data_IF_517970943589
#
_entry.id   IF_517970943589
#
_cell.length_a   1.000
_cell.length_b   1.000
_cell.length_c   1.000
_cell.angle_alpha   90.00
_cell.angle_beta   90.00
_cell.angle_gamma   90.00
#
_symmetry.space_group_name_H-M   'P 1'
#
loop_
_entity.id
_entity.type
_entity.pdbx_description
1 polymer ?
#
# COMPACT_ATOMS: atom_id res chain seq x y z
N UNK A 1 6.31 -21.12 8.54
CA UNK A 1 6.16 -22.56 7.19
C UNK A 1 6.60 -21.31 6.00
N UNK A 2 7.23 -22.50 5.55
CA UNK A 2 8.00 -21.94 3.43
C UNK A 2 7.03 -21.67 2.92
N UNK A 3 6.19 -20.64 2.13
CA UNK A 3 5.50 -20.88 1.38
C UNK A 3 6.47 -20.84 0.40
N UNK A 4 6.20 -22.27 -0.66
CA UNK A 4 7.22 -22.39 -1.81
C UNK A 4 6.31 -21.42 -3.03
N UNK A 5 6.28 -21.11 -4.01
CA UNK A 5 6.09 -20.14 -4.88
C UNK A 5 6.88 -20.80 -6.18
N UNK A 6 5.78 -20.98 -7.23
CA UNK A 6 6.15 -21.13 -8.50
C UNK A 6 6.03 -20.09 -9.40
N UNK A 7 6.67 -19.76 -10.23
CA UNK A 7 5.95 -18.79 -11.44
C UNK A 7 6.63 -19.35 -12.76
N UNK A 8 6.08 -18.62 -13.12
CA UNK A 8 6.04 -18.63 -14.65
C UNK A 8 5.87 -17.84 -15.96
N UNK A 9 6.61 -17.46 -16.66
CA UNK A 9 5.88 -16.03 -18.09
C UNK A 9 4.73 -16.45 -18.68
N UNK A 10 3.52 -15.53 -18.34
CA UNK A 10 2.43 -15.58 -19.34
C UNK A 10 3.14 -15.64 -20.99
N UNK A 11 2.60 -16.81 -21.59
CA UNK A 11 2.69 -16.83 -22.73
C UNK A 11 2.55 -15.46 -23.78
N UNK A 12 3.44 -15.38 -24.37
CA UNK A 12 4.46 -14.19 -25.74
C UNK A 12 4.18 -12.99 -25.01
N UNK A 13 4.64 -13.02 -24.02
CA UNK A 13 5.11 -12.09 -23.17
C UNK A 13 6.70 -12.20 -22.42
N UNK A 14 7.40 -10.74 -22.04
CA UNK A 14 8.41 -11.09 -21.27
C UNK A 14 8.62 -10.28 -20.30
N UNK A 15 7.32 -9.64 -19.69
CA UNK A 15 7.28 -8.71 -18.79
C UNK A 15 6.73 -9.01 -17.26
N UNK A 16 5.52 -10.25 -17.76
CA UNK A 16 4.41 -10.75 -16.87
C UNK A 16 4.77 -12.12 -16.55
N UNK A 17 4.80 -12.20 -15.14
CA UNK A 17 4.81 -13.59 -14.52
C UNK A 17 3.61 -13.84 -13.85
N UNK A 18 3.01 -15.17 -13.93
CA UNK A 18 2.01 -16.02 -13.35
C UNK A 18 2.27 -16.41 -11.94
N UNK A 19 2.08 -16.31 -10.97
CA UNK A 19 2.23 -16.73 -9.41
C UNK A 19 1.35 -18.19 -9.46
N UNK A 20 1.47 -19.27 -9.09
CA UNK A 20 0.94 -20.33 -8.51
C UNK A 20 1.60 -20.48 -6.61
N UNK A 21 0.79 -20.58 -6.35
CA UNK A 21 0.77 -20.93 -4.72
C UNK A 21 0.70 -22.33 -4.22
N UNK A 22 1.64 -23.18 -3.27
CA UNK A 22 1.22 -24.37 -2.96
C UNK A 22 0.52 -24.62 -2.09
N UNK A 23 -1.10 -25.24 -2.32
CA UNK A 23 -1.88 -25.35 -1.09
C UNK A 23 -1.57 -26.52 -0.08
N UNK A 24 -0.77 -27.06 -0.04
CA UNK A 24 -0.43 -28.38 0.79
C UNK A 24 -0.58 -29.81 -0.33
N UNK A 25 -1.07 -29.56 -1.38
CA UNK A 25 -1.47 -31.02 -2.29
C UNK A 25 -1.20 -30.30 -4.03
N UNK A 26 -1.00 -29.15 -3.90
CA UNK A 26 -0.91 -28.65 -5.66
C UNK A 26 -0.56 -26.91 -5.62
N UNK A 27 0.00 -26.58 -7.28
CA UNK A 27 0.20 -25.33 -6.95
C UNK A 27 -0.70 -24.37 -7.49
N UNK A 28 -1.63 -23.51 -6.78
CA UNK A 28 -3.12 -22.91 -7.68
C UNK A 28 -2.53 -21.50 -7.68
N UNK A 29 -3.04 -21.42 -8.97
CA UNK A 29 -2.99 -19.74 -9.31
C UNK A 29 -4.11 -19.10 -8.70
N UNK A 30 -3.62 -17.62 -8.17
CA UNK A 30 -4.78 -16.86 -7.34
C UNK A 30 -5.31 -17.49 -6.11
N UNK A 31 -4.63 -18.75 -4.94
CA UNK A 31 -4.72 -19.20 -3.96
C UNK A 31 -4.69 -18.25 -3.19
N UNK A 32 -5.08 -17.90 -1.75
CA UNK A 32 -4.73 -17.70 -0.72
C UNK A 32 -4.77 -15.44 -0.62
N UNK A 33 -5.34 -14.83 -1.69
CA UNK A 33 -5.33 -13.64 -1.86
C UNK A 33 -3.91 -13.63 -2.60
N UNK A 34 -3.08 -14.01 -3.15
CA UNK A 34 -1.94 -13.28 -3.33
C UNK A 34 -1.81 -12.97 -4.69
N UNK A 35 -0.80 -12.27 -5.51
CA UNK A 35 -1.02 -11.32 -6.48
C UNK A 35 -0.80 -12.93 -7.64
N UNK A 36 -1.92 -12.84 -8.70
CA UNK A 36 -1.84 -14.13 -9.71
C UNK A 36 -0.83 -13.47 -10.74
N UNK A 37 -0.82 -12.38 -10.60
CA UNK A 37 0.06 -11.59 -11.71
C UNK A 37 0.95 -10.97 -11.41
N UNK A 38 2.40 -10.39 -11.31
CA UNK A 38 3.77 -10.28 -11.11
C UNK A 38 3.62 -9.30 -12.66
N UNK A 39 3.87 -7.93 -12.51
CA UNK A 39 4.41 -7.14 -13.91
C UNK A 39 5.91 -6.78 -13.58
N UNK A 40 6.97 -7.00 -14.50
CA UNK A 40 8.32 -6.53 -14.64
C UNK A 40 8.52 -5.00 -14.98
N UNK A 41 8.99 -4.24 -14.22
CA UNK A 41 8.57 -2.94 -15.34
C UNK A 41 10.77 -2.80 -15.53
N UNK A 42 10.73 -1.82 -16.30
CA UNK A 42 12.11 -1.33 -16.40
C UNK A 42 13.23 -2.46 -16.72
N UNK A 43 13.01 -3.18 -17.62
CA UNK A 43 13.42 -4.36 -18.35
C UNK A 43 14.66 -3.68 -19.02
N UNK A 44 15.57 -4.12 -19.35
CA UNK A 44 16.43 -3.80 -19.93
C UNK A 44 16.70 -4.34 -21.43
N UNK A 45 16.79 -3.86 -22.63
CA UNK A 45 16.26 -4.44 -23.75
C UNK A 45 17.31 -5.34 -23.98
N UNK A 46 18.72 -5.94 -23.19
CA UNK A 46 19.44 -6.60 -23.05
C UNK A 46 19.47 -8.15 -22.40
N UNK A 47 18.38 -7.84 -21.41
CA UNK A 47 18.26 -8.86 -20.56
C UNK A 47 17.16 -10.13 -21.31
N UNK A 48 17.98 -11.61 -21.04
CA UNK A 48 17.79 -12.55 -21.11
C UNK A 48 16.17 -12.89 -20.51
N UNK A 49 15.37 -12.44 -20.74
CA UNK A 49 13.94 -13.11 -20.03
C UNK A 49 13.16 -14.77 -19.72
N UNK A 50 14.25 -15.35 -21.47
CA UNK A 50 14.22 -16.30 -21.09
C UNK A 50 14.39 -17.68 -19.86
N UNK A 51 15.58 -17.10 -19.18
CA UNK A 51 15.71 -17.59 -17.99
C UNK A 51 15.89 -16.57 -17.16
N UNK A 52 15.55 -17.25 -15.65
CA UNK A 52 14.96 -16.71 -14.79
C UNK A 52 15.25 -16.95 -13.31
N UNK A 53 15.47 -16.64 -12.60
CA UNK A 53 15.68 -17.19 -10.92
C UNK A 53 14.98 -16.04 -9.93
N UNK A 54 14.44 -16.50 -8.83
CA UNK A 54 13.67 -15.83 -8.11
C UNK A 54 13.75 -16.23 -6.64
N UNK A 55 14.43 -15.51 -5.76
CA UNK A 55 14.91 -15.64 -4.11
C UNK A 55 14.01 -14.56 -3.61
N UNK A 56 13.68 -15.53 -2.06
CA UNK A 56 13.46 -14.59 -0.96
C UNK A 56 14.74 -14.35 0.07
N UNK A 57 14.79 -12.82 -0.35
CA UNK A 57 15.76 -12.37 0.51
C UNK A 57 15.85 -11.43 1.73
N UNK A 58 15.14 -12.09 2.87
CA UNK A 58 15.36 -11.31 4.57
C UNK A 58 14.19 -10.31 4.57
N UNK A 59 13.48 -9.66 3.61
CA UNK A 59 12.47 -8.28 3.37
C UNK A 59 11.91 -8.41 2.16
N UNK A 60 12.82 -8.89 1.08
CA UNK A 60 11.92 -9.00 -0.76
C UNK A 60 11.72 -9.76 -1.73
N UNK A 61 11.15 -10.67 -2.68
CA UNK A 61 11.69 -10.95 -3.26
C UNK A 61 12.55 -10.32 -4.55
N UNK A 62 13.59 -11.32 -5.09
CA UNK A 62 14.55 -10.92 -5.94
C UNK A 62 14.07 -11.26 -6.97
N UNK A 63 13.91 -10.66 -8.14
CA UNK A 63 14.09 -11.67 -9.45
C UNK A 63 15.43 -11.35 -10.33
N UNK A 64 15.97 -12.59 -10.96
CA UNK A 64 17.54 -12.40 -11.66
C UNK A 64 17.07 -12.35 -12.94
N UNK A 65 17.33 -11.51 -13.85
CA UNK A 65 18.00 -12.15 -15.45
C UNK A 65 18.80 -11.95 -15.90
N UNK A 66 19.44 -13.10 -16.96
CA UNK A 66 20.95 -12.65 -16.85
C UNK A 66 21.50 -11.94 -18.30
N UNK A 67 22.05 -10.56 -18.71
CA UNK A 67 22.49 -10.19 -19.80
C UNK A 67 22.36 -11.04 -20.95
N UNK A 68 21.78 -11.20 -22.05
CA UNK A 68 21.99 -11.24 -23.38
C UNK A 68 23.40 -11.35 -23.83
N UNK A 69 24.10 -12.64 -23.95
CA UNK A 69 25.53 -12.76 -24.31
C UNK A 69 26.38 -12.39 -23.70
N UNK A 70 26.16 -12.39 -22.64
CA UNK A 70 26.70 -11.75 -21.05
C UNK A 70 26.47 -12.84 -19.54
N UNK A 71 26.71 -13.92 -19.84
CA UNK A 71 26.55 -14.78 -18.58
C UNK A 71 27.23 -14.51 -17.05
N UNK A 72 28.07 -13.81 -17.02
CA UNK A 72 28.50 -12.94 -15.63
C UNK A 72 27.95 -11.55 -15.08
N UNK A 73 26.99 -11.24 -16.06
CA UNK A 73 26.12 -10.14 -15.41
C UNK A 73 24.55 -10.34 -15.25
N UNK A 74 24.17 -9.79 -14.26
CA UNK A 74 22.70 -10.33 -13.71
C UNK A 74 22.15 -8.80 -13.50
N UNK A 75 20.92 -8.73 -14.27
CA UNK A 75 19.55 -7.88 -13.99
C UNK A 75 19.11 -7.99 -12.50
N UNK A 76 18.75 -7.83 -11.54
CA UNK A 76 17.92 -7.15 -10.33
C UNK A 76 16.99 -6.61 -10.35
N UNK A 77 15.94 -7.21 -9.89
CA UNK A 77 14.41 -6.67 -9.72
C UNK A 77 14.29 -7.11 -8.17
N UNK A 78 13.00 -6.30 -7.67
CA UNK A 78 13.18 -5.84 -6.60
C UNK A 78 11.55 -5.93 -6.13
N UNK A 79 10.90 -6.83 -5.47
CA UNK A 79 9.45 -6.47 -5.47
C UNK A 79 9.40 -5.74 -4.27
N UNK A 80 8.96 -4.41 -5.24
CA UNK A 80 8.20 -3.51 -3.86
C UNK A 80 6.59 -3.27 -4.27
N UNK A 81 5.68 -3.66 -3.45
CA UNK A 81 4.34 -3.44 -3.73
C UNK A 81 3.75 -2.42 -2.22
N UNK A 82 4.67 -1.51 -2.14
CA UNK A 82 4.33 -0.38 -1.91
C UNK A 82 3.43 0.60 -2.80
N UNK A 83 2.02 0.97 -2.81
CA UNK A 83 1.17 1.98 -3.37
C UNK A 83 1.91 3.37 -3.11
N UNK A 84 3.00 3.78 -4.10
CA UNK A 84 3.35 5.10 -3.58
C UNK A 84 2.59 6.18 -4.45
N UNK A 85 1.55 5.94 -4.73
CA UNK A 85 0.74 6.85 -5.29
C UNK A 85 -0.35 7.71 -4.70
N UNK A 86 -0.08 7.38 -3.62
CA UNK A 86 -0.76 7.95 -2.13
C UNK A 86 0.06 8.08 -0.79
N UNK A 87 0.17 9.08 0.27
CA UNK A 87 0.74 8.77 1.25
C UNK A 87 0.23 9.36 2.38
N UNK A 88 0.13 8.97 3.65
CA UNK A 88 -0.49 9.90 4.35
C UNK A 88 1.10 9.82 5.49
N UNK A 89 1.31 11.32 5.93
CA UNK A 89 2.48 11.28 7.31
C UNK A 89 1.53 11.87 8.21
N UNK A 90 2.28 11.82 9.84
CA UNK A 90 1.71 11.58 10.76
C UNK A 90 2.64 12.06 11.77
N UNK A 91 3.08 13.41 12.93
CA UNK A 91 3.75 13.24 13.96
C UNK A 91 2.78 12.73 15.52
N UNK A 92 3.50 11.61 15.84
CA UNK A 92 2.78 11.02 17.21
C UNK A 92 4.00 11.58 17.41
N UNK A 93 3.68 11.84 19.18
CA UNK A 93 4.59 12.03 20.39
C UNK A 93 5.89 11.55 20.48
N UNK A 94 6.27 10.73 19.80
CA UNK A 94 7.68 10.33 19.93
C UNK A 94 8.19 10.50 18.62
N UNK A 95 7.68 9.62 16.85
CA UNK A 95 8.14 9.90 15.84
C UNK A 95 7.29 10.95 14.77
N UNK A 96 7.87 11.41 13.73
CA UNK A 96 7.26 11.20 12.69
C UNK A 96 7.15 9.90 11.69
N UNK A 97 5.92 9.39 11.60
CA UNK A 97 5.45 8.50 11.19
C UNK A 97 5.06 8.30 9.52
N UNK A 98 5.15 7.40 8.53
CA UNK A 98 5.17 7.60 7.06
C UNK A 98 3.80 6.41 6.55
N UNK A 99 2.94 6.29 6.00
CA UNK A 99 2.03 5.26 5.88
C UNK A 99 2.14 5.40 3.70
N UNK A 100 2.53 3.91 3.87
CA UNK A 100 1.92 3.72 2.49
C UNK A 100 0.91 2.27 2.50
N UNK A 101 0.19 2.24 1.68
CA UNK A 101 -0.91 1.41 1.27
C UNK A 101 -0.03 0.18 0.54
N UNK A 102 -0.57 -1.45 0.52
CA UNK A 102 -0.11 -1.92 -0.29
C UNK A 102 -0.80 -1.94 -1.01
N UNK A 103 -0.23 -1.75 -2.66
CA UNK A 103 -0.45 -2.23 -3.74
C UNK A 103 -1.40 -3.18 -3.96
N UNK A 104 -2.78 -3.18 -4.55
CA UNK A 104 -3.44 -3.67 -4.80
C UNK A 104 -4.44 -4.77 -3.73
N UNK A 105 -3.82 -3.94 -2.33
CA UNK A 105 -4.52 -4.64 -0.96
C UNK A 105 -4.62 -3.89 0.16
N UNK A 106 -5.61 -2.86 0.04
CA UNK A 106 -6.11 -1.78 0.48
C UNK A 106 -6.20 -1.90 2.21
N UNK A 107 -6.48 -3.27 2.38
CA UNK A 107 -6.56 -3.92 3.87
C UNK A 107 -4.66 -3.45 4.90
N UNK A 108 -3.56 -3.04 4.01
CA UNK A 108 -2.61 -3.59 4.89
C UNK A 108 -1.53 -1.79 4.25
N UNK A 109 -1.21 -1.32 5.66
CA UNK A 109 -0.50 -0.58 5.33
C UNK A 109 0.94 -1.14 6.14
N UNK A 110 2.23 -0.23 5.40
CA UNK A 110 3.23 -0.12 5.43
C UNK A 110 3.21 1.29 6.50
N UNK A 111 4.11 0.95 7.45
CA UNK A 111 4.36 2.28 8.42
C UNK A 111 5.51 2.17 8.37
N UNK A 112 6.17 3.71 8.47
CA UNK A 112 7.55 3.65 8.62
C UNK A 112 8.24 4.98 9.43
N UNK A 113 8.98 4.96 10.63
CA UNK A 113 9.44 5.73 11.62
C UNK A 113 10.68 6.57 10.99
N UNK A 114 10.47 7.85 11.49
CA UNK A 114 11.43 9.16 10.98
C UNK A 114 12.66 8.33 12.47
N UNK A 115 13.90 7.65 11.76
CA UNK A 115 14.85 7.74 12.44
C UNK A 115 15.62 9.56 12.61
N UNK A 116 15.69 10.30 13.64
CA UNK A 116 16.48 11.05 13.81
C UNK A 116 17.99 11.05 13.85
N UNK A 117 18.25 9.79 14.59
CA UNK A 117 20.08 9.74 14.45
C UNK A 117 20.82 9.36 13.37
N UNK A 118 19.76 8.70 12.20
CA UNK A 118 20.17 8.24 10.86
C UNK A 118 19.44 8.74 9.77
N UNK A 119 19.29 9.83 10.63
CA UNK A 119 18.27 10.66 9.38
C UNK A 119 17.89 10.12 8.04
N UNK A 120 16.54 8.84 8.77
CA UNK A 120 16.19 8.55 7.30
C UNK A 120 14.82 7.57 8.06
N UNK A 121 13.56 7.49 7.45
CA UNK A 121 12.66 6.26 7.76
C UNK A 121 13.63 4.66 7.69
N UNK A 122 12.77 3.93 8.75
CA UNK A 122 12.96 2.85 9.30
C UNK A 122 11.82 2.16 9.12
N UNK A 123 11.33 0.73 8.25
CA UNK A 123 10.73 0.25 8.23
C UNK A 123 9.69 -0.06 9.91
N UNK A 124 8.47 -0.40 10.26
CA UNK A 124 7.84 -0.36 11.25
C UNK A 124 6.77 -1.95 11.21
N UNK A 125 5.94 -2.27 11.83
CA UNK A 125 5.08 -3.44 11.76
C UNK A 125 4.02 -3.07 10.74
N UNK A 126 3.75 -3.63 9.30
CA UNK A 126 2.72 -3.86 9.01
C UNK A 126 1.46 -3.89 9.64
N UNK A 127 0.40 -2.71 9.30
CA UNK A 127 -0.31 -2.41 10.47
C UNK A 127 -1.94 -3.13 9.26
N UNK A 128 -2.94 -3.50 9.72
CA UNK A 128 -4.39 -3.94 9.15
C UNK A 128 -5.31 -3.06 8.80
N UNK A 129 -6.03 -2.97 8.12
CA UNK A 129 -7.77 -2.13 7.98
C UNK A 129 -8.57 -3.29 7.79
N UNK A 130 -9.51 -2.82 8.45
CA UNK A 130 -10.90 -3.67 8.03
C UNK A 130 -11.97 -2.99 8.64
N UNK A 131 -13.29 -3.52 7.86
CA UNK A 131 -14.60 -3.41 7.86
C UNK A 131 -14.92 -2.27 7.04
N UNK A 132 -14.08 -1.48 6.42
CA UNK A 132 -14.25 -0.50 5.48
C UNK A 132 -15.62 -1.27 4.33
N UNK A 133 -16.66 0.06 3.83
CA UNK A 133 -17.19 -0.77 3.11
C UNK A 133 -16.53 -0.88 1.43
N UNK A 134 -16.96 -1.54 0.76
CA UNK A 134 -16.35 -2.21 -0.42
C UNK A 134 -16.39 -0.94 -1.40
N UNK A 135 -17.08 -0.04 -1.09
CA UNK A 135 -17.16 1.20 -1.77
C UNK A 135 -16.03 2.03 -1.27
N UNK A 136 -15.37 1.79 -0.47
CA UNK A 136 -14.13 2.34 -0.20
C UNK A 136 -13.28 3.19 -1.20
N UNK A 137 -13.51 4.29 -1.79
CA UNK A 137 -11.89 5.13 -2.05
C UNK A 137 -10.93 5.11 -1.79
N UNK A 138 -10.02 4.45 -1.57
CA UNK A 138 -8.58 4.49 -1.08
C UNK A 138 -7.33 4.88 -1.85
N UNK A 139 -7.75 5.27 -3.45
CA UNK A 139 -7.02 6.27 -3.77
C UNK A 139 -6.57 7.88 -2.76
N UNK A 140 -7.79 8.06 -2.24
CA UNK A 140 -7.85 9.33 -1.81
C UNK A 140 -8.37 8.69 -0.14
N UNK A 141 -7.15 9.14 0.53
CA UNK A 141 -7.04 8.59 2.10
C UNK A 141 -6.01 9.20 2.83
N UNK A 142 -6.67 9.47 3.98
CA UNK A 142 -5.42 10.32 4.81
C UNK A 142 -6.00 9.77 6.16
N UNK A 143 -4.67 9.70 7.46
CA UNK A 143 -4.28 9.36 8.91
C UNK A 143 -4.17 11.02 9.68
N UNK A 144 -4.91 10.87 10.62
CA UNK A 144 -4.34 11.57 11.73
C UNK A 144 -4.21 11.10 13.20
N UNK A 145 -3.81 11.58 13.73
CA UNK A 145 -3.62 11.97 15.31
C UNK A 145 -4.47 12.96 16.32
N UNK A 146 -5.68 12.61 16.50
CA UNK A 146 -6.16 13.66 17.31
C UNK A 146 -6.06 13.96 18.69
N UNK A 147 -4.55 13.25 19.18
CA UNK A 147 -4.08 13.31 20.84
C UNK A 147 -4.94 12.53 21.61
N UNK A 148 -6.28 11.44 20.70
CA UNK A 148 -6.73 10.58 21.57
C UNK A 148 -6.47 9.00 20.79
N UNK A 149 -6.80 9.23 19.53
CA UNK A 149 -6.88 7.97 18.83
C UNK A 149 -5.83 8.69 17.23
N UNK A 150 -5.44 7.00 16.82
CA UNK A 150 -4.81 7.41 15.78
C UNK A 150 -6.03 7.04 14.42
N UNK A 151 -6.32 7.62 13.86
CA UNK A 151 -7.40 7.93 12.66
C UNK A 151 -7.21 7.29 11.38
N UNK A 152 -7.73 6.93 10.33
CA UNK A 152 -8.01 6.96 9.06
C UNK A 152 -9.49 7.15 8.35
N UNK A 153 -9.02 7.64 7.53
CA UNK A 153 -10.23 8.02 6.30
C UNK A 153 -9.78 8.12 4.88
N UNK A 154 -11.05 7.84 4.00
CA UNK A 154 -10.86 7.47 3.03
C UNK A 154 -12.24 8.00 2.37
N UNK A 155 -12.23 8.41 1.45
CA UNK A 155 -13.20 8.91 0.26
C UNK A 155 -14.36 7.88 0.34
N UNK A 156 -16.09 8.01 0.08
CA UNK A 156 -16.66 7.24 -1.09
C UNK A 156 -16.68 7.27 -2.34
N UNK A 157 -16.37 5.68 -3.10
CA UNK A 157 -15.80 5.73 -4.51
C UNK A 157 -17.41 6.33 -5.42
N UNK A 158 -16.99 7.13 -6.18
CA UNK A 158 -17.87 8.06 -6.65
C UNK A 158 -18.86 9.06 -5.78
N UNK A 159 -18.54 9.20 -4.91
CA UNK A 159 -18.54 10.45 -3.63
C UNK A 159 -17.39 11.14 -3.87
N UNK A 160 -17.98 12.70 -3.93
CA UNK A 160 -17.24 13.75 -3.61
C UNK A 160 -16.71 14.29 -2.25
N UNK A 161 -18.23 14.36 -1.53
CA UNK A 161 -18.48 14.86 -0.63
C UNK A 161 -18.26 13.52 0.97
N UNK A 162 -18.57 12.45 0.99
CA UNK A 162 -18.49 11.54 1.55
C UNK A 162 -17.34 10.78 1.82
N UNK A 163 -16.90 10.77 2.91
CA UNK A 163 -15.78 9.98 3.29
C UNK A 163 -15.84 9.20 4.46
N UNK A 164 -15.36 7.99 4.40
CA UNK A 164 -15.35 6.74 5.84
C UNK A 164 -14.59 7.12 6.65
N UNK A 165 -14.56 6.88 7.97
CA UNK A 165 -13.76 7.33 8.81
C UNK A 165 -13.39 6.08 10.11
N UNK A 166 -12.41 5.53 10.40
CA UNK A 166 -11.83 4.46 11.55
C UNK A 166 -10.96 4.85 12.48
N UNK A 167 -10.51 4.07 13.65
CA UNK A 167 -9.61 4.30 14.23
C UNK A 167 -8.93 3.06 14.88
N UNK A 168 -7.34 3.28 15.43
CA UNK A 168 -6.57 1.96 16.03
C UNK A 168 -7.30 1.46 17.32
N UNK A 169 -7.74 0.59 16.94
CA UNK A 169 -8.10 -0.54 18.17
C UNK A 169 -7.29 -1.65 18.91
N UNK A 170 -5.81 -0.50 18.57
CA UNK A 170 -5.21 -1.93 19.76
C UNK A 170 -4.05 -3.02 18.64
N UNK A 171 -4.89 -3.35 18.06
CA UNK A 171 -4.37 -4.50 16.85
C UNK A 171 -4.85 -3.89 15.05
N UNK A 172 -5.32 -3.15 14.97
CA UNK A 172 -6.10 -2.79 13.28
C UNK A 172 -6.97 -1.54 13.41
N UNK A 173 -6.49 -0.86 12.00
CA UNK A 173 -8.02 0.20 12.20
C UNK A 173 -8.82 -0.55 11.89
N UNK A 174 -9.99 0.26 12.39
CA UNK A 174 -11.31 -0.61 11.91
C UNK A 174 -12.69 0.79 11.85
N UNK A 175 -13.21 0.43 10.52
CA UNK A 175 -14.07 0.87 10.29
C UNK A 175 -14.65 1.26 11.75
N UNK A 176 -15.48 2.61 11.58
CA UNK A 176 -16.45 2.96 12.88
C UNK A 176 -15.82 2.93 14.34
N UNK A 177 -14.67 2.26 13.90
CA UNK A 177 -14.16 2.22 15.82
C UNK A 177 -14.29 3.84 16.33
N UNK A 178 -14.66 4.06 17.51
CA UNK A 178 -14.53 4.99 17.93
C UNK A 178 -15.51 6.26 17.63
N UNK A 179 -15.87 6.11 16.05
CA UNK A 179 -16.83 7.18 15.74
C UNK A 179 -18.08 6.49 15.41
N UNK A 180 -18.61 5.62 16.01
CA UNK A 180 -19.98 5.09 16.09
C UNK A 180 -21.47 5.94 15.68
N UNK A 181 -21.31 7.15 16.08
CA UNK A 181 -22.28 7.72 15.43
C UNK A 181 -21.89 8.93 14.14
N UNK A 182 -20.60 8.89 13.51
CA UNK A 182 -20.06 9.60 12.80
C UNK A 182 -19.13 8.58 11.79
N UNK A 183 -19.23 7.28 11.50
CA UNK A 183 -18.41 6.96 10.60
C UNK A 183 -18.48 7.21 9.07
N UNK A 184 -19.78 8.03 8.76
CA UNK A 184 -19.46 8.28 7.03
C UNK A 184 -19.63 9.88 7.57
N UNK A 185 -18.56 10.98 7.38
CA UNK A 185 -18.54 12.08 7.04
C UNK A 185 -18.94 13.11 5.88
N UNK A 186 -19.45 14.21 5.57
CA UNK A 186 -19.89 14.94 4.56
C UNK A 186 -19.45 16.11 4.66
N UNK A 187 -18.69 16.53 3.79
CA UNK A 187 -17.98 17.94 3.05
C UNK A 187 -19.37 18.88 2.51
N UNK A 188 -19.25 19.94 3.31
CA UNK A 188 -20.58 21.01 2.81
C UNK A 188 -19.63 21.72 1.88
N UNK A 189 -20.76 22.65 1.49
CA UNK A 189 -19.64 24.03 1.00
C UNK A 189 -18.75 24.10 0.30
N UNK A 190 -17.71 22.43 -0.22
CA UNK A 190 -16.78 22.48 -0.88
C UNK A 190 -16.31 23.29 -2.29
N UNK A 191 -15.61 24.31 -2.09
CA UNK A 191 -15.45 25.34 -2.77
C UNK A 191 -14.90 24.82 -4.84
N UNK A 192 -15.65 25.35 -5.58
CA UNK A 192 -15.71 24.68 -6.84
C UNK A 192 -14.28 24.33 -7.38
N UNK A 193 -13.86 25.36 -7.16
CA UNK A 193 -11.98 25.13 -7.01
C UNK A 193 -10.99 24.38 -6.65
N UNK A 194 -11.87 23.52 -5.59
CA UNK A 194 -10.87 21.89 -5.14
C UNK A 194 -10.61 21.23 -5.91
N UNK A 195 -9.51 20.87 -5.57
CA UNK A 195 -8.53 19.67 -6.38
C UNK A 195 -9.60 18.22 -4.96
N UNK A 196 -10.01 17.42 -5.72
CA UNK A 196 -11.15 16.42 -5.23
C UNK A 196 -10.68 14.85 -5.02
N UNK A 197 -9.36 15.30 -5.69
CA UNK A 197 -8.04 14.02 -6.33
C UNK A 197 -7.09 13.56 -5.05
N UNK A 198 -7.02 14.52 -3.91
CA UNK A 198 -6.51 13.92 -3.27
C UNK A 198 -6.95 15.05 -1.43
N UNK A 199 -6.77 14.64 -0.45
CA UNK A 199 -7.45 15.14 0.58
C UNK A 199 -5.72 14.86 1.71
N UNK A 200 -5.76 15.56 2.96
CA UNK A 200 -5.28 15.78 4.19
C UNK A 200 -5.76 16.48 5.48
N UNK A 201 -5.59 15.54 6.27
CA UNK A 201 -6.40 15.64 7.56
C UNK A 201 -5.61 15.99 8.23
N UNK A 202 -5.97 16.90 9.17
CA UNK A 202 -4.90 17.25 10.30
C UNK A 202 -5.68 17.66 11.61
N UNK A 203 -5.41 17.39 13.10
CA UNK A 203 -5.74 17.61 14.04
C UNK A 203 -4.97 19.20 14.70
N UNK A 204 -5.11 19.83 15.41
CA UNK A 204 -3.75 20.81 15.51
C UNK A 204 -4.09 21.16 17.46
N UNK A 205 -5.00 20.13 17.90
CA UNK A 205 -4.86 20.17 19.51
C UNK A 205 -6.24 20.47 19.87
N UNK A 206 -6.92 21.11 18.56
CA UNK A 206 -8.64 21.84 19.25
C UNK A 206 -9.36 21.44 17.89
N UNK A 207 -9.18 21.21 16.95
CA UNK A 207 -9.90 21.35 15.61
C UNK A 207 -9.56 20.30 14.54
N UNK A 208 -10.33 19.30 13.80
CA UNK A 208 -10.11 18.96 12.78
C UNK A 208 -10.39 19.49 11.67
N UNK A 209 -9.05 19.60 10.69
CA UNK A 209 -8.88 20.37 9.44
C UNK A 209 -8.52 19.08 8.38
N UNK A 210 -9.60 19.66 7.01
CA UNK A 210 -9.59 19.20 6.52
C UNK A 210 -8.92 19.77 5.29
N UNK A 211 -7.94 19.39 4.19
CA UNK A 211 -7.36 20.31 3.25
C UNK A 211 -7.45 19.82 2.00
N UNK A 212 -7.67 20.46 0.85
CA UNK A 212 -7.25 20.02 -0.49
C UNK A 212 -6.79 20.77 -1.27
N UNK A 213 -6.20 21.38 -1.98
CA UNK A 213 -5.29 21.56 -2.91
C UNK A 213 -6.40 22.11 -3.86
N UNK A 214 -5.90 23.62 -4.09
CA UNK A 214 -6.70 24.33 -5.76
C UNK A 214 -6.29 23.61 -6.77
N UNK A 215 -7.62 23.78 -7.78
CA UNK A 215 -6.92 22.75 -9.14
C UNK A 215 -6.20 24.51 -10.10
#
# INVERSE_FOLDING_TARGET
>A
MFVVRNVGFKGSTNDTLYQFIWDGNSYRYGHNNSYPKLNITGIPDDADTSSFSMLYGQEHYRLYFRQLGNPTKLYEFIWDDADTSSFSMLYGEEYHRLYLRQLGNPNKLYQFLWDREAESYIPAPTLSVSGFPDDTDWSRWSMLNDGNDYRIYAFKLGSNNEFYQGAWNGSEYKYGYKSANCQVLTLENTPSNSNLASMAMLHDGSEYRFYMQTL
#
